data_IF_286494145987
#
_entry.id   IF_286494145987
#
_cell.length_a   1.000
_cell.length_b   1.000
_cell.length_c   1.000
_cell.angle_alpha   90.00
_cell.angle_beta   90.00
_cell.angle_gamma   90.00
#
_symmetry.space_group_name_H-M   'P 1'
#
loop_
_entity.id
_entity.type
_entity.pdbx_description
1 polymer ?
#
# COMPACT_ATOMS: atom_id res chain seq x y z
N UNK A 1 14.73 -2.63 -0.66
CA UNK A 1 13.30 -2.33 -0.60
C UNK A 1 12.38 -1.33 -0.39
N UNK A 2 11.35 -1.10 -1.53
CA UNK A 2 10.75 0.19 -1.27
C UNK A 2 9.70 0.09 -1.48
N UNK A 3 8.77 0.95 -1.25
CA UNK A 3 7.10 1.00 -1.75
C UNK A 3 6.60 2.00 -1.94
N UNK A 4 6.02 1.54 -3.11
CA UNK A 4 5.35 2.67 -4.44
C UNK A 4 4.13 2.71 -3.69
N UNK A 5 3.63 3.67 -2.63
CA UNK A 5 1.98 3.63 -2.21
C UNK A 5 1.44 4.61 -2.76
N UNK A 6 0.34 4.27 -3.52
CA UNK A 6 -1.12 5.00 -4.36
C UNK A 6 -2.32 4.86 -3.19
N UNK A 7 -2.59 6.42 -2.80
CA UNK A 7 -3.80 6.16 -1.93
C UNK A 7 -4.89 6.72 -3.39
N UNK A 8 -5.86 6.48 -3.11
CA UNK A 8 -7.20 6.87 -4.46
C UNK A 8 -8.49 6.71 -3.22
N UNK A 9 -9.38 7.06 -4.36
CA UNK A 9 -10.77 7.06 -4.24
C UNK A 9 -11.78 6.48 -5.37
N UNK A 10 -12.69 5.85 -5.29
CA UNK A 10 -13.47 5.29 -6.94
C UNK A 10 -13.84 6.47 -7.04
N UNK A 11 -14.30 6.88 -7.99
CA UNK A 11 -15.39 7.84 -8.38
C UNK A 11 -16.47 7.84 -8.08
N UNK A 12 -16.92 8.96 -7.67
CA UNK A 12 -18.63 9.28 -6.96
C UNK A 12 -19.74 8.37 -7.45
N UNK A 13 -19.97 7.85 -8.80
CA UNK A 13 -21.00 7.56 -9.45
C UNK A 13 -20.61 5.88 -9.90
N UNK A 14 -19.28 5.00 -9.03
CA UNK A 14 -18.88 3.86 -8.98
C UNK A 14 -19.46 3.38 -7.57
N UNK A 15 -19.66 1.94 -8.10
CA UNK A 15 -20.22 1.39 -6.95
C UNK A 15 -18.78 1.06 -6.22
N UNK A 16 -19.03 0.73 -5.03
CA UNK A 16 -17.95 0.26 -4.07
C UNK A 16 -17.46 -0.96 -4.50
N UNK A 17 -18.78 -2.24 -4.69
CA UNK A 17 -18.39 -3.95 -4.83
C UNK A 17 -17.06 -4.32 -5.65
N UNK A 18 -18.00 -3.07 -7.04
CA UNK A 18 -17.47 -3.44 -8.69
C UNK A 18 -16.36 -2.50 -8.60
N UNK A 19 -15.65 -1.79 -7.75
CA UNK A 19 -14.14 -0.93 -8.05
C UNK A 19 -13.27 -2.21 -7.22
N UNK A 20 -13.74 -2.87 -5.68
CA UNK A 20 -13.38 -3.53 -5.33
C UNK A 20 -12.61 -4.75 -5.69
N UNK A 21 -13.73 -5.38 -6.68
CA UNK A 21 -13.53 -6.34 -7.04
C UNK A 21 -12.67 -6.51 -8.71
N UNK A 22 -12.47 -5.53 -9.21
CA UNK A 22 -11.61 -4.94 -10.63
C UNK A 22 -10.22 -4.34 -10.06
N UNK A 23 -10.03 -3.85 -8.64
CA UNK A 23 -9.04 -3.29 -8.15
C UNK A 23 -8.20 -4.72 -7.68
N UNK A 24 -8.76 -5.63 -6.84
CA UNK A 24 -8.20 -6.96 -6.35
C UNK A 24 -7.74 -7.65 -7.77
N UNK A 25 -8.74 -7.87 -8.54
CA UNK A 25 -8.42 -8.76 -10.01
C UNK A 25 -7.11 -8.10 -10.73
N UNK A 26 -7.11 -6.89 -10.77
CA UNK A 26 -5.48 -6.17 -11.22
C UNK A 26 -4.67 -6.71 -10.46
N UNK A 27 -4.61 -6.57 -8.73
CA UNK A 27 -3.28 -7.31 -8.40
C UNK A 27 -2.98 -8.21 -8.41
N UNK A 28 -3.76 -9.47 -8.65
CA UNK A 28 -4.10 -10.49 -8.81
C UNK A 28 -3.16 -10.74 -9.92
N UNK A 29 -3.47 -10.00 -11.17
CA UNK A 29 -3.38 -10.48 -12.46
C UNK A 29 -0.99 -9.65 -12.21
N UNK A 30 -1.36 -8.58 -12.10
CA UNK A 30 0.16 -8.31 -11.71
C UNK A 30 0.74 -9.14 -11.17
N UNK A 31 0.76 -9.74 -9.67
CA UNK A 31 1.11 -10.59 -9.27
C UNK A 31 1.60 -12.15 -10.24
N UNK A 32 0.79 -12.59 -11.00
CA UNK A 32 1.10 -13.30 -12.13
C UNK A 32 2.35 -12.82 -13.05
N UNK A 33 2.26 -11.89 -12.97
CA UNK A 33 2.87 -11.03 -13.96
C UNK A 33 4.55 -11.04 -13.55
N UNK A 34 4.86 -10.69 -12.77
CA UNK A 34 5.57 -10.49 -11.42
C UNK A 34 6.90 -9.88 -12.47
N UNK A 35 6.85 -8.95 -12.50
CA UNK A 35 7.75 -8.06 -12.98
C UNK A 35 8.89 -8.14 -12.21
N UNK A 36 10.31 -7.58 -13.31
CA UNK A 36 11.48 -7.73 -12.61
C UNK A 36 11.37 -6.80 -11.39
N UNK A 37 11.78 -7.12 -10.24
CA UNK A 37 11.98 -6.20 -9.19
C UNK A 37 10.95 -6.14 -7.92
N UNK A 38 9.32 -6.76 -8.36
CA UNK A 38 8.29 -6.74 -7.81
C UNK A 38 8.38 -7.51 -6.84
N UNK A 39 8.03 -7.77 -5.81
CA UNK A 39 7.99 -8.58 -4.65
C UNK A 39 6.12 -9.26 -4.41
N UNK A 40 5.80 -8.11 -4.13
CA UNK A 40 4.46 -8.21 -3.97
C UNK A 40 4.00 -7.09 -4.01
N UNK A 41 1.97 -6.99 -4.16
CA UNK A 41 1.31 -5.77 -3.37
C UNK A 41 0.19 -6.34 -2.81
N UNK A 42 -0.19 -5.14 -2.05
CA UNK A 42 -1.65 -5.45 -1.20
C UNK A 42 -2.53 -4.08 -1.28
N UNK A 43 -3.91 -4.20 -0.92
CA UNK A 43 -4.97 -3.54 -1.01
C UNK A 43 -5.23 -3.14 0.64
N UNK A 44 -5.53 -2.30 1.24
CA UNK A 44 -5.96 -2.03 2.30
C UNK A 44 -7.24 -0.69 1.62
N UNK A 45 -8.42 -1.24 3.02
CA UNK A 45 -9.64 -0.15 2.61
C UNK A 45 -9.68 0.91 4.12
N UNK A 46 -9.55 2.15 3.55
CA UNK A 46 -10.03 2.58 4.93
C UNK A 46 -11.13 3.50 4.87
N UNK A 47 -11.93 3.85 5.81
CA UNK A 47 -13.35 4.40 5.89
C UNK A 47 -12.93 5.78 5.58
N UNK A 48 -11.79 6.60 5.64
CA UNK A 48 -10.94 8.02 5.29
C UNK A 48 -9.63 7.77 5.60
N UNK A 49 -9.51 8.62 4.69
CA UNK A 49 -7.73 9.20 5.09
C UNK A 49 -7.62 10.81 5.37
N UNK A 50 -6.69 11.18 6.05
CA UNK A 50 -6.97 12.75 6.58
C UNK A 50 -7.16 13.82 5.66
N UNK A 51 -6.01 12.96 4.84
CA UNK A 51 -5.84 14.09 3.10
C UNK A 51 -6.00 13.91 1.75
N UNK A 52 -7.28 13.00 2.07
CA UNK A 52 -8.21 12.72 0.93
C UNK A 52 -9.55 13.55 0.94
N UNK A 53 -10.04 13.23 -0.07
CA UNK A 53 -11.42 13.76 -0.22
C UNK A 53 -12.97 13.06 1.05
N UNK A 54 -13.61 13.90 1.63
CA UNK A 54 -14.70 13.32 2.53
C UNK A 54 -15.62 12.97 2.04
N UNK A 55 -16.07 11.53 2.59
CA UNK A 55 -17.20 11.44 2.07
C UNK A 55 -17.34 9.65 1.24
N UNK A 56 -16.02 9.77 0.87
CA UNK A 56 -15.85 8.37 0.19
C UNK A 56 -14.74 7.55 0.88
N UNK A 57 -14.63 6.27 0.88
CA UNK A 57 -13.92 5.23 1.35
C UNK A 57 -12.93 5.41 0.28
N UNK A 58 -11.44 5.44 0.99
CA UNK A 58 -10.37 5.34 0.31
C UNK A 58 -9.44 4.42 0.65
N UNK A 59 -8.71 3.86 -0.52
CA UNK A 59 -7.98 2.56 -1.11
C UNK A 59 -6.25 2.92 -0.68
N UNK A 60 -5.61 2.30 -0.32
CA UNK A 60 -4.03 2.13 -0.03
C UNK A 60 -3.28 0.69 -0.72
N UNK A 61 -3.13 1.02 -1.85
CA UNK A 61 -2.40 0.32 -3.03
C UNK A 61 -1.06 0.00 -2.14
N UNK A 62 -0.36 -0.79 -1.88
CA UNK A 62 1.17 -0.81 -1.55
C UNK A 62 1.88 -1.92 -2.99
N UNK A 63 2.90 -1.17 -3.52
CA UNK A 63 3.44 -2.49 -4.56
C UNK A 63 5.00 -1.96 -4.11
N UNK A 64 5.51 -3.08 -3.40
CA UNK A 64 6.60 -2.96 -2.65
C UNK A 64 7.88 -3.78 -3.93
N UNK A 65 8.80 -3.33 -3.79
CA UNK A 65 9.59 -3.62 -4.53
C UNK A 65 10.85 -3.50 -4.28
N UNK A 66 12.17 -4.00 -4.68
CA UNK A 66 13.45 -4.81 -4.55
C UNK A 66 14.55 -3.15 -4.24
N UNK A 67 14.32 -2.26 -5.25
CA UNK A 67 14.67 -0.76 -4.97
C UNK A 67 14.14 0.08 -6.54
N UNK A 68 14.87 1.48 -6.72
CA UNK A 68 14.29 1.81 -7.20
C UNK A 68 14.01 1.50 -9.36
N UNK A 69 14.89 1.00 -9.59
CA UNK A 69 15.03 0.42 -10.70
C UNK A 69 14.20 -0.42 -11.07
N UNK A 70 13.47 -0.84 -10.09
CA UNK A 70 12.18 -2.09 -10.04
C UNK A 70 11.18 -1.09 -10.74
N UNK A 71 11.14 0.37 -10.58
CA UNK A 71 9.28 0.94 -11.09
C UNK A 71 9.35 1.15 -12.53
N UNK A 72 10.94 1.15 -13.22
CA UNK A 72 10.19 1.19 -14.85
C UNK A 72 10.05 -0.18 -15.25
N UNK A 73 10.30 -1.27 -14.78
CA UNK A 73 9.51 -2.69 -15.58
C UNK A 73 8.11 -2.94 -14.60
N UNK A 74 8.09 -2.16 -13.62
CA UNK A 74 6.92 -2.66 -13.03
C UNK A 74 5.55 -1.41 -13.58
N UNK A 75 5.83 -0.30 -13.97
CA UNK A 75 4.98 0.28 -14.87
C UNK A 75 4.51 0.01 -16.65
N UNK A 76 5.63 -0.36 -16.53
CA UNK A 76 5.63 -1.03 -18.31
C UNK A 76 4.77 -1.96 -18.19
N UNK A 77 4.54 -2.93 -16.95
CA UNK A 77 4.28 -4.19 -16.82
C UNK A 77 2.96 -4.26 -16.57
N UNK A 78 2.36 -3.04 -15.80
CA UNK A 78 0.89 -2.87 -15.22
C UNK A 78 -0.06 -2.27 -16.03
N UNK A 79 0.77 -1.66 -16.94
CA UNK A 79 -0.18 -1.02 -18.30
C UNK A 79 -0.28 -2.05 -19.80
N UNK A 80 0.67 -2.90 -20.13
CA UNK A 80 1.11 -3.80 -21.01
C UNK A 80 0.25 -4.70 -20.64
N UNK A 81 0.03 -6.02 -21.61
CA UNK A 81 0.26 -7.39 -22.09
C UNK A 81 -1.16 -7.81 -21.17
N UNK A 82 -1.18 -8.85 -20.01
CA UNK A 82 -2.16 -9.05 -19.30
C UNK A 82 -2.90 -8.27 -18.30
N UNK A 83 -2.15 -7.61 -17.63
CA UNK A 83 -2.51 -6.13 -17.42
C UNK A 83 -3.10 -5.46 -18.02
N UNK A 84 -3.09 -5.05 -18.86
CA UNK A 84 -3.59 -3.49 -19.60
C UNK A 84 -4.67 -3.35 -19.25
N UNK A 85 -5.59 -4.53 -19.31
CA UNK A 85 -7.36 -4.39 -20.08
C UNK A 85 -7.74 -4.47 -18.38
N UNK A 86 -7.36 -5.70 -17.58
CA UNK A 86 -7.59 -5.25 -16.00
C UNK A 86 -7.36 -3.65 -15.43
N UNK A 87 -6.09 -3.10 -15.66
CA UNK A 87 -5.70 -1.71 -15.13
C UNK A 87 -6.60 -0.79 -15.66
N UNK A 88 -6.95 -0.38 -17.27
CA UNK A 88 -7.66 0.20 -17.94
C UNK A 88 -9.30 0.30 -16.99
N UNK A 89 -9.70 -1.08 -17.00
CA UNK A 89 -10.98 -0.87 -15.90
C UNK A 89 -10.54 -0.49 -14.91
N UNK A 90 -9.68 -0.72 -13.73
CA UNK A 90 -10.12 -0.01 -12.49
C UNK A 90 -9.45 1.35 -12.79
N UNK A 91 -9.19 1.42 -13.43
CA UNK A 91 -8.52 3.07 -13.77
C UNK A 91 -9.75 4.26 -14.57
N UNK A 92 -10.41 3.40 -14.84
CA UNK A 92 -11.17 4.18 -15.36
C UNK A 92 -13.20 4.42 -14.35
N UNK A 93 -13.03 3.41 -13.24
CA UNK A 93 -13.39 3.51 -12.18
C UNK A 93 -13.00 4.59 -11.38
N UNK A 94 -11.88 4.90 -11.11
CA UNK A 94 -11.17 5.68 -10.05
C UNK A 94 -11.43 7.25 -10.28
N UNK A 95 -11.49 7.99 -8.97
CA UNK A 95 -11.18 9.43 -9.12
C UNK A 95 -9.95 10.09 -8.46
N UNK A 96 -9.59 10.59 -7.79
CA UNK A 96 -8.68 10.98 -7.31
C UNK A 96 -7.74 10.21 -7.11
N UNK A 97 -6.45 10.02 -7.04
CA UNK A 97 -5.28 9.44 -6.61
C UNK A 97 -4.21 10.06 -6.15
N UNK A 98 -2.90 10.31 -5.41
CA UNK A 98 -1.83 10.83 -4.54
C UNK A 98 -0.35 9.55 -4.38
N UNK A 99 0.33 9.46 -4.91
CA UNK A 99 1.57 8.24 -4.68
C UNK A 99 2.59 9.35 -3.86
N UNK A 100 3.03 8.30 -3.18
CA UNK A 100 4.27 8.38 -2.19
C UNK A 100 5.53 7.05 -2.85
N UNK A 101 6.70 7.41 -2.87
CA UNK A 101 7.65 6.06 -2.91
C UNK A 101 8.43 6.39 -1.58
N UNK A 102 8.24 5.51 -1.02
CA UNK A 102 8.83 5.10 0.56
C UNK A 102 10.19 4.21 0.62
N UNK A 103 10.57 3.83 1.57
CA UNK A 103 11.49 3.47 2.06
C UNK A 103 11.28 2.72 3.39
N UNK A 104 11.36 0.94 3.22
CA UNK A 104 11.19 0.16 4.50
C UNK A 104 12.29 0.81 5.52
N UNK A 105 11.92 0.80 6.82
CA UNK A 105 12.95 1.44 7.55
C UNK A 105 13.12 0.22 8.62
N UNK A 106 12.28 -0.91 8.91
CA UNK A 106 12.11 -1.84 10.18
C UNK A 106 10.94 -2.77 9.90
N UNK A 107 10.93 -3.93 10.41
CA UNK A 107 10.33 -4.92 10.23
C UNK A 107 10.40 -6.20 9.00
N UNK A 108 9.69 -7.35 8.99
CA UNK A 108 9.66 -7.98 7.98
C UNK A 108 8.06 -7.97 6.83
N UNK A 109 8.50 -8.61 6.01
CA UNK A 109 7.12 -8.35 5.08
C UNK A 109 7.03 -10.06 4.69
N UNK A 110 6.79 -10.69 6.18
CA UNK A 110 5.75 -11.97 5.86
C UNK A 110 4.47 -11.86 5.48
N UNK A 111 4.12 -12.72 4.19
CA UNK A 111 2.81 -12.79 3.87
C UNK A 111 1.54 -13.38 5.47
N UNK A 112 2.37 -14.16 5.98
CA UNK A 112 1.04 -14.57 7.66
C UNK A 112 0.74 -13.12 8.30
N UNK A 113 1.53 -12.54 8.31
CA UNK A 113 1.88 -10.93 9.28
C UNK A 113 1.39 -9.99 8.62
N UNK A 114 1.39 -9.70 6.77
CA UNK A 114 0.60 -9.32 6.71
C UNK A 114 -0.95 -9.48 6.54
N UNK A 115 -1.46 -10.67 6.39
CA UNK A 115 -2.91 -10.68 6.81
C UNK A 115 -3.76 -10.54 8.09
N UNK A 116 -2.73 -9.99 9.02
CA UNK A 116 -2.93 -9.82 10.44
C UNK A 116 -2.63 -8.12 10.57
N UNK A 117 -2.69 -7.53 9.56
CA UNK A 117 -3.04 -5.97 9.65
C UNK A 117 -4.10 -5.48 10.04
N UNK A 118 -4.31 -4.48 11.50
CA UNK A 118 -5.50 -4.00 11.07
C UNK A 118 -6.04 -2.57 11.53
N UNK A 119 -4.88 -2.00 11.58
CA UNK A 119 -4.67 -0.76 11.60
C UNK A 119 -3.22 -0.06 11.28
N UNK A 120 -3.48 1.06 10.50
CA UNK A 120 -2.01 2.16 9.78
C UNK A 120 -2.02 3.19 10.86
N UNK A 121 -1.01 3.70 10.72
CA UNK A 121 -0.64 5.01 11.79
C UNK A 121 0.66 6.01 11.12
N UNK A 122 -0.11 7.08 10.67
CA UNK A 122 0.58 8.29 10.32
C UNK A 122 0.71 9.36 11.01
N UNK A 123 2.19 9.61 11.43
CA UNK A 123 2.25 10.87 12.31
C UNK A 123 3.18 11.86 12.04
N UNK A 124 3.13 12.83 12.45
CA UNK A 124 4.10 14.07 11.82
C UNK A 124 5.60 13.51 12.68
N UNK A 125 6.46 13.78 12.37
CA UNK A 125 8.22 13.88 13.01
C UNK A 125 7.81 14.57 13.83
N UNK A 126 7.94 14.59 15.17
CA UNK A 126 8.14 15.51 16.52
C UNK A 126 9.40 16.57 16.00
N UNK A 127 8.74 18.52 16.13
CA UNK A 127 9.97 19.38 16.18
C UNK A 127 10.75 18.54 17.10
N UNK A 128 12.67 18.98 16.82
CA UNK A 128 13.47 18.99 17.63
C UNK A 128 14.02 17.64 17.81
N UNK A 129 13.07 16.55 17.33
CA UNK A 129 13.85 15.37 17.37
C UNK A 129 14.18 14.64 15.99
N UNK A 130 15.61 13.91 15.81
CA UNK A 130 16.16 13.80 14.87
C UNK A 130 15.54 12.27 14.40
N UNK A 131 15.90 11.94 13.15
CA UNK A 131 15.43 10.77 12.51
C UNK A 131 16.02 9.61 13.26
N UNK A 132 17.34 9.59 13.52
CA UNK A 132 17.84 8.83 14.53
C UNK A 132 16.77 8.22 16.09
N UNK A 133 16.82 9.33 16.27
CA UNK A 133 15.89 9.12 17.36
C UNK A 133 14.72 8.55 17.21
N UNK A 134 14.03 9.05 16.57
CA UNK A 134 12.31 9.10 16.14
C UNK A 134 12.80 6.88 15.93
N UNK A 135 13.67 6.49 14.70
CA UNK A 135 13.66 5.20 14.62
C UNK A 135 14.03 4.22 15.72
N UNK A 136 14.94 5.11 17.12
CA UNK A 136 14.87 4.37 18.18
C UNK A 136 13.84 4.05 18.81
N UNK A 137 13.09 5.04 19.06
CA UNK A 137 12.07 4.59 19.36
C UNK A 137 10.86 4.00 19.15
N UNK A 138 10.71 3.75 17.42
CA UNK A 138 9.85 2.78 16.99
C UNK A 138 10.64 1.47 17.17
N UNK A 139 11.87 1.35 17.08
CA UNK A 139 12.54 -0.01 17.38
C UNK A 139 11.97 -0.78 18.48
N UNK A 140 12.00 -0.30 19.59
CA UNK A 140 11.98 -0.37 21.04
C UNK A 140 9.92 -1.11 21.17
N UNK A 141 9.62 0.31 20.56
CA UNK A 141 7.99 -0.32 20.53
C UNK A 141 7.71 -1.49 20.13
N UNK A 142 8.19 -2.01 18.28
CA UNK A 142 7.93 -3.04 17.69
C UNK A 142 8.51 -4.19 18.86
N UNK A 143 9.22 -4.18 19.81
CA UNK A 143 9.81 -5.26 20.32
C UNK A 143 8.92 -6.07 21.61
N UNK A 144 8.25 -4.45 22.06
CA UNK A 144 7.11 -4.67 23.36
C UNK A 144 6.21 -5.23 22.75
N UNK A 145 5.93 -5.11 21.31
CA UNK A 145 4.86 -6.26 20.92
C UNK A 145 4.94 -7.27 20.21
N UNK A 146 6.13 -7.55 19.90
CA UNK A 146 6.29 -9.41 19.68
C UNK A 146 6.93 -9.84 21.26
N UNK A 147 6.87 -9.55 21.91
CA UNK A 147 6.93 -10.24 23.31
C UNK A 147 5.23 -11.31 23.78
N UNK A 148 5.44 -12.01 24.97
CA UNK A 148 4.53 -13.14 24.78
C UNK A 148 3.02 -13.19 25.08
N UNK A 149 3.03 -11.46 25.05
CA UNK A 149 1.60 -11.26 25.62
C UNK A 149 1.38 -10.18 24.31
N UNK A 150 1.12 -10.43 23.56
CA UNK A 150 0.82 -9.50 22.61
C UNK A 150 -0.39 -10.40 21.66
N UNK A 151 -1.72 -11.05 22.37
CA UNK A 151 -2.97 -11.09 22.26
C UNK A 151 -3.70 -10.75 23.20
N UNK A 152 -4.24 -9.56 23.60
CA UNK A 152 -4.95 -8.88 23.68
C UNK A 152 -5.68 -7.15 23.74
N UNK A 153 -6.26 -7.19 22.56
CA UNK A 153 -7.16 -6.23 22.58
C UNK A 153 -7.84 -6.31 21.18
#
# INVERSE_FOLDING_TARGET
MLAYVFWHQRAKQTDQTEYQQKLVAFHQILQQRHPQGFLFSMVLEFEQLPWMGVGLEAYEDWYVVENSAALDPLDEAAVSGICRDPHNQVARLAGNGTGGLYRFKQGSFDHSQLSQIRSTTWFNKPTGMSYERLYEILRQQNIEQQGPYGNAR
#
